data_IF_489140548638
#
_entry.id   IF_489140548638
#
_cell.length_a   1.000
_cell.length_b   1.000
_cell.length_c   1.000
_cell.angle_alpha   90.00
_cell.angle_beta   90.00
_cell.angle_gamma   90.00
#
_symmetry.space_group_name_H-M   'P 1'
#
loop_
_entity.id
_entity.type
_entity.pdbx_description
1 polymer ?
#
# COMPACT_ATOMS: atom_id res chain seq x y z
N UNK A 1 11.38 -7.92 -19.21
CA UNK A 1 10.81 -8.69 -18.06
C UNK A 1 11.83 -9.79 -17.32
N UNK A 2 12.09 -9.25 -16.16
CA UNK A 2 13.69 -10.36 -15.33
C UNK A 2 12.62 -11.68 -15.26
N UNK A 3 12.85 -12.76 -15.29
CA UNK A 3 12.13 -14.05 -14.98
C UNK A 3 12.11 -13.88 -13.26
N UNK A 4 11.64 -14.09 -12.41
CA UNK A 4 12.00 -14.37 -10.80
C UNK A 4 13.03 -15.38 -10.05
N UNK A 5 14.10 -14.79 -9.15
CA UNK A 5 14.20 -15.70 -8.78
C UNK A 5 13.31 -16.69 -7.99
N UNK A 6 13.90 -18.09 -7.89
CA UNK A 6 12.93 -19.26 -7.80
C UNK A 6 11.73 -18.79 -6.23
N UNK A 7 10.80 -18.56 -6.51
CA UNK A 7 9.60 -18.23 -5.71
C UNK A 7 9.55 -19.54 -4.94
N UNK A 8 8.99 -20.05 -4.09
CA UNK A 8 8.33 -20.74 -3.19
C UNK A 8 7.15 -20.43 -3.25
N UNK A 9 5.80 -21.82 -3.04
CA UNK A 9 4.68 -21.32 -3.26
C UNK A 9 3.68 -20.12 -2.90
N UNK A 10 4.35 -20.01 -1.08
CA UNK A 10 3.84 -19.02 -0.58
C UNK A 10 3.60 -17.69 -1.19
N UNK A 11 5.67 -17.25 -1.79
CA UNK A 11 6.37 -16.53 -1.99
C UNK A 11 5.59 -15.79 -3.60
N UNK A 12 4.94 -17.15 -4.16
CA UNK A 12 4.31 -16.28 -5.65
C UNK A 12 2.40 -16.70 -5.31
N UNK A 13 2.21 -16.85 -4.28
CA UNK A 13 0.75 -16.52 -4.23
C UNK A 13 1.00 -15.42 -3.49
N UNK A 14 2.12 -14.59 -2.92
CA UNK A 14 1.93 -13.20 -2.75
C UNK A 14 2.10 -12.21 -4.01
N UNK A 15 2.90 -12.87 -4.50
CA UNK A 15 3.40 -11.79 -5.63
C UNK A 15 2.01 -11.76 -6.38
N UNK A 16 1.70 -13.06 -6.93
CA UNK A 16 0.13 -13.03 -7.76
C UNK A 16 -1.13 -12.21 -7.18
N UNK A 17 -1.09 -12.32 -5.91
CA UNK A 17 -2.13 -11.30 -5.08
C UNK A 17 -1.48 -9.85 -5.33
N UNK A 18 -0.54 -9.85 -4.85
CA UNK A 18 -0.50 -8.13 -5.06
C UNK A 18 -0.43 -7.65 -6.16
N UNK A 19 0.34 -8.96 -7.46
CA UNK A 19 -0.21 -7.46 -8.73
C UNK A 19 -1.11 -8.03 -9.18
N UNK A 20 -1.94 -8.05 -8.56
CA UNK A 20 -3.90 -8.24 -9.27
C UNK A 20 -4.01 -7.23 -8.34
N UNK A 21 -3.86 -7.58 -7.03
CA UNK A 21 -4.62 -6.17 -6.44
C UNK A 21 -3.53 -4.59 -6.91
N UNK A 22 -2.56 -4.89 -7.83
CA UNK A 22 -2.20 -3.77 -7.99
C UNK A 22 -2.78 -3.58 -9.25
N UNK A 23 -3.31 -3.80 -10.30
CA UNK A 23 -4.36 -3.57 -11.66
C UNK A 23 -5.39 -3.43 -11.15
N UNK A 24 -6.18 -4.00 -9.96
CA UNK A 24 -7.38 -3.58 -9.55
C UNK A 24 -7.16 -2.59 -8.90
N UNK A 25 -6.77 -2.29 -8.28
CA UNK A 25 -6.48 -0.74 -7.62
C UNK A 25 -6.31 0.47 -8.99
N UNK A 26 -5.13 0.23 -9.66
CA UNK A 26 -5.28 1.07 -10.84
C UNK A 26 -6.56 1.06 -11.56
N UNK A 27 -7.55 -0.11 -12.18
CA UNK A 27 -7.97 -0.19 -12.48
C UNK A 27 -9.51 0.76 -12.19
N UNK A 28 -9.74 0.74 -10.84
CA UNK A 28 -10.95 1.38 -10.42
C UNK A 28 -10.42 2.76 -10.37
N UNK A 29 -9.43 3.15 -10.02
CA UNK A 29 -8.84 4.62 -10.20
C UNK A 29 -8.99 5.10 -12.08
N UNK A 30 -8.51 4.60 -12.40
CA UNK A 30 -8.93 5.10 -14.24
C UNK A 30 -9.97 4.58 -14.67
N UNK A 31 -11.17 3.95 -13.76
CA UNK A 31 -12.45 3.86 -14.14
C UNK A 31 -13.27 4.81 -13.85
N UNK A 32 -12.95 5.70 -12.61
CA UNK A 32 -13.42 6.60 -11.99
C UNK A 32 -12.98 8.31 -12.36
N UNK A 33 -12.25 7.81 -13.57
CA UNK A 33 -11.48 9.23 -14.59
C UNK A 33 -10.38 10.07 -13.54
N UNK A 34 -9.52 9.56 -12.87
CA UNK A 34 -8.40 10.38 -11.84
C UNK A 34 -7.48 10.10 -12.93
N UNK A 35 -7.39 9.61 -14.15
CA UNK A 35 -6.37 9.53 -14.76
C UNK A 35 -6.67 10.48 -16.24
N UNK A 36 -7.37 11.41 -16.44
CA UNK A 36 -8.48 12.25 -17.00
C UNK A 36 -8.32 13.80 -16.64
N UNK A 37 -8.08 14.38 -16.96
CA UNK A 37 -8.25 16.00 -16.99
C UNK A 37 -9.96 16.03 -17.34
N UNK A 38 -10.69 16.04 -16.22
CA UNK A 38 -12.16 16.34 -16.71
C UNK A 38 -12.75 18.00 -17.11
N UNK A 39 -11.97 18.54 -17.59
CA UNK A 39 -12.66 19.42 -18.41
C UNK A 39 -12.26 19.39 -19.97
N UNK A 40 -11.34 18.37 -20.69
CA UNK A 40 -10.58 17.97 -21.60
C UNK A 40 -11.17 16.65 -21.92
N UNK A 41 -11.31 15.85 -21.21
CA UNK A 41 -11.34 14.16 -21.21
C UNK A 41 -9.51 13.64 -21.32
N UNK A 42 -8.88 14.42 -21.62
CA UNK A 42 -7.16 14.22 -22.18
C UNK A 42 -6.57 13.61 -20.89
N UNK A 43 -5.64 12.30 -21.26
CA UNK A 43 -5.30 11.46 -20.06
C UNK A 43 -3.97 13.05 -19.10
N UNK A 44 -3.70 12.53 -18.09
CA UNK A 44 -2.61 13.48 -17.15
C UNK A 44 -1.96 12.22 -16.51
N UNK A 45 -1.05 12.68 -16.36
CA UNK A 45 -0.36 12.64 -14.78
C UNK A 45 -0.26 12.69 -13.92
N UNK A 46 -0.65 12.51 -12.85
CA UNK A 46 -0.60 12.92 -11.41
C UNK A 46 0.28 13.33 -11.10
N UNK A 47 0.76 14.49 -10.24
CA UNK A 47 1.68 14.85 -9.57
C UNK A 47 2.22 13.79 -8.24
N UNK A 48 3.43 13.41 -8.40
CA UNK A 48 3.98 12.47 -7.08
C UNK A 48 3.70 12.92 -6.05
N UNK A 49 4.34 14.28 -5.65
CA UNK A 49 4.20 14.83 -4.32
C UNK A 49 3.03 14.64 -3.91
N UNK A 50 1.54 15.39 -4.90
CA UNK A 50 0.38 14.96 -4.30
C UNK A 50 -0.20 13.42 -4.13
N UNK A 51 0.43 13.20 -4.96
CA UNK A 51 -0.14 11.35 -4.34
C UNK A 51 0.36 10.39 -3.38
N UNK A 52 1.47 11.18 -2.72
CA UNK A 52 2.05 11.00 -1.66
C UNK A 52 1.42 11.60 -0.55
N UNK A 53 1.35 13.17 -0.63
CA UNK A 53 0.64 13.80 0.34
C UNK A 53 -1.15 12.96 0.76
N UNK A 54 -1.35 12.46 -0.13
CA UNK A 54 -2.85 11.82 -0.28
C UNK A 54 -2.43 10.15 0.72
N UNK A 55 -1.85 10.01 0.78
CA UNK A 55 -0.92 8.61 1.09
C UNK A 55 -0.66 8.69 2.93
N UNK A 56 -0.33 10.24 2.48
CA UNK A 56 0.19 10.45 4.16
C UNK A 56 -1.31 10.92 5.24
N UNK A 57 -2.86 11.37 3.93
CA UNK A 57 -3.65 11.59 4.95
C UNK A 57 -4.32 10.59 5.39
N UNK A 58 -4.08 9.50 4.67
CA UNK A 58 -4.90 8.45 5.06
C UNK A 58 -4.76 7.63 6.60
N UNK A 59 -2.98 7.65 6.64
CA UNK A 59 -2.37 7.18 7.70
C UNK A 59 -2.45 8.49 9.04
N UNK A 60 -3.19 9.45 9.00
CA UNK A 60 -3.59 10.54 9.38
C UNK A 60 -5.15 10.17 10.11
N UNK A 61 -5.88 9.82 9.44
CA UNK A 61 -7.35 9.22 9.88
C UNK A 61 -6.88 7.59 10.44
N UNK A 62 -6.27 6.82 10.30
CA UNK A 62 -6.27 6.09 10.25
C UNK A 62 -5.79 6.00 12.29
N UNK A 63 -4.28 6.98 12.05
CA UNK A 63 -4.42 7.95 13.71
C UNK A 63 -5.46 8.06 14.85
N UNK A 64 -6.45 8.64 13.76
CA UNK A 64 -7.23 10.00 14.76
C UNK A 64 -8.66 8.91 14.86
N UNK A 65 -8.96 7.54 13.93
CA UNK A 65 -9.68 6.47 14.27
C UNK A 65 -9.12 5.49 15.62
N UNK A 66 -8.26 5.16 15.82
CA UNK A 66 -7.49 4.51 16.94
C UNK A 66 -7.60 5.86 18.13
N UNK A 67 -7.42 6.86 18.26
CA UNK A 67 -7.40 7.79 19.38
C UNK A 67 -9.01 8.17 20.01
N UNK A 68 -9.82 8.30 19.06
CA UNK A 68 -11.23 8.02 18.80
C UNK A 68 -11.62 6.61 19.52
N UNK A 69 -11.22 5.68 18.69
CA UNK A 69 -12.11 4.13 18.57
C UNK A 69 -12.85 4.74 17.48
N UNK A 70 -12.92 5.14 16.65
CA UNK A 70 -14.02 4.83 15.72
C UNK A 70 -14.34 3.83 14.76
N UNK A 71 -15.03 3.49 13.86
CA UNK A 71 -15.68 2.58 13.04
C UNK A 71 -15.50 4.07 11.76
N UNK A 72 -15.45 3.33 10.59
CA UNK A 72 -15.56 4.09 9.39
C UNK A 72 -16.40 4.32 8.74
N UNK A 73 -16.54 5.82 8.36
CA UNK A 73 -18.10 6.17 8.26
C UNK A 73 -18.63 6.06 6.90
N UNK A 74 -17.62 5.18 5.83
CA UNK A 74 -18.67 4.49 4.94
C UNK A 74 -19.10 3.31 5.27
N UNK A 75 -17.97 2.33 5.93
CA UNK A 75 -18.28 0.99 5.63
C UNK A 75 -18.65 0.83 7.75
N UNK A 76 -19.29 1.26 8.14
CA UNK A 76 -19.60 1.26 9.56
C UNK A 76 -19.72 0.15 10.25
N UNK A 77 -19.88 -1.62 9.75
CA UNK A 77 -19.21 -2.58 10.39
C UNK A 77 -17.49 -2.78 10.71
N UNK A 78 -16.56 -1.72 9.92
CA UNK A 78 -15.52 -2.16 10.24
C UNK A 78 -14.83 -1.28 11.10
N UNK A 79 -13.44 -1.09 11.23
CA UNK A 79 -13.32 -0.62 12.53
C UNK A 79 -12.28 0.29 11.78
N UNK A 80 -12.29 1.87 11.56
CA UNK A 80 -11.44 2.84 11.37
C UNK A 80 -10.05 2.79 10.67
N UNK A 81 -9.60 2.16 11.83
CA UNK A 81 -7.60 1.97 11.33
C UNK A 81 -7.64 0.84 10.08
N UNK A 82 -8.65 -0.14 10.14
CA UNK A 82 -8.48 -1.53 9.40
C UNK A 82 -9.26 -0.77 7.84
N UNK A 83 -10.14 0.17 7.48
CA UNK A 83 -10.67 0.49 6.47
C UNK A 83 -9.27 1.80 5.77
N UNK A 84 -8.45 2.76 6.52
CA UNK A 84 -7.46 3.32 6.28
C UNK A 84 -6.55 2.68 5.72
N UNK A 85 -6.00 2.05 6.80
CA UNK A 85 -4.94 1.49 5.82
C UNK A 85 -5.51 -0.16 4.83
N UNK A 86 -6.83 0.09 4.46
CA UNK A 86 -7.02 -0.08 3.22
C UNK A 86 -7.01 0.16 1.87
N UNK A 87 -7.46 2.21 2.34
CA UNK A 87 -7.25 3.11 1.60
C UNK A 87 -5.77 3.44 1.01
N UNK A 88 -5.10 3.41 2.32
CA UNK A 88 -3.45 3.43 2.34
C UNK A 88 -2.83 2.85 0.94
N UNK A 89 -2.93 1.42 1.26
CA UNK A 89 -2.77 0.15 0.33
C UNK A 89 -3.17 0.51 -0.92
N UNK A 90 -4.40 0.71 -1.08
CA UNK A 90 -5.15 0.79 -2.73
C UNK A 90 -4.14 2.06 -3.55
N UNK A 91 -3.89 3.60 -2.41
CA UNK A 91 -3.50 4.59 -3.37
C UNK A 91 -1.87 4.02 -3.49
N UNK A 92 -1.43 3.47 -2.85
CA UNK A 92 0.30 2.97 -3.21
C UNK A 92 0.23 1.44 -4.21
N UNK A 93 -1.08 1.24 -4.49
CA UNK A 93 -0.86 -0.06 -5.37
C UNK A 93 -1.59 0.74 -6.80
N UNK A 94 -2.29 1.51 -7.09
CA UNK A 94 -2.54 2.32 -7.78
C UNK A 94 -1.26 3.34 -8.63
N UNK A 95 -0.89 3.94 -7.27
CA UNK A 95 0.49 4.87 -7.83
C UNK A 95 1.61 3.91 -8.33
N UNK A 96 1.69 2.41 -8.19
CA UNK A 96 2.87 1.90 -8.66
C UNK A 96 2.65 1.33 -9.95
N UNK A 97 0.93 1.00 -9.95
CA UNK A 97 0.67 0.61 -11.30
C UNK A 97 0.68 1.63 -12.39
N UNK A 98 0.37 3.04 -12.17
CA UNK A 98 0.87 4.30 -12.97
C UNK A 98 2.26 4.51 -13.33
N UNK A 99 3.41 4.15 -12.12
CA UNK A 99 4.48 4.55 -12.79
C UNK A 99 4.98 3.31 -13.32
N UNK A 100 4.56 1.76 -13.28
CA UNK A 100 5.25 0.60 -13.76
C UNK A 100 5.81 0.51 -13.00
N UNK A 101 5.99 0.38 -11.30
CA UNK A 101 6.74 -0.44 -10.24
C UNK A 101 6.60 -1.51 -9.97
N UNK A 102 7.39 -2.25 -9.99
CA UNK A 102 6.89 -3.87 -9.50
C UNK A 102 7.36 -3.83 -7.89
N UNK A 103 6.43 -3.36 -7.04
CA UNK A 103 5.93 -3.53 -5.70
C UNK A 103 6.19 -4.81 -5.30
N UNK A 104 5.27 -5.30 -6.08
CA UNK A 104 4.96 -7.40 -5.61
C UNK A 104 6.40 -7.79 -5.64
N UNK A 105 7.09 -7.93 -6.66
CA UNK A 105 8.56 -8.63 -6.83
C UNK A 105 9.88 -7.56 -5.09
N UNK A 106 9.38 -6.58 -5.58
CA UNK A 106 9.97 -5.79 -4.40
C UNK A 106 9.75 -6.19 -2.92
N UNK A 107 8.20 -6.07 -2.77
CA UNK A 107 7.77 -7.08 -1.40
C UNK A 107 8.42 -8.51 -1.02
N UNK A 108 8.52 -9.68 -2.03
CA UNK A 108 9.02 -10.49 -1.95
C UNK A 108 10.84 -10.56 -1.71
N UNK A 109 11.63 -9.64 -2.12
CA UNK A 109 12.91 -9.40 -1.90
C UNK A 109 13.05 -9.16 -0.61
N UNK A 110 12.55 -8.05 -0.26
CA UNK A 110 12.80 -6.60 0.59
C UNK A 110 12.31 -7.96 1.85
N UNK A 111 10.97 -8.99 1.87
CA UNK A 111 10.96 -10.06 3.25
C UNK A 111 12.19 -10.63 3.05
N UNK A 112 12.54 -11.25 1.89
CA UNK A 112 13.71 -12.32 2.18
C UNK A 112 14.73 -11.39 2.76
N UNK A 113 15.29 -10.07 2.73
CA UNK A 113 16.29 -9.69 3.32
C UNK A 113 15.65 -9.32 4.92
N UNK A 114 14.45 -9.05 4.89
CA UNK A 114 14.67 -8.78 6.51
C UNK A 114 14.39 -9.80 7.03
N UNK A 115 14.14 -10.78 6.32
CA UNK A 115 14.71 -12.59 7.60
C UNK A 115 16.26 -12.72 7.44
N UNK A 116 16.60 -11.82 6.91
CA UNK A 116 18.13 -12.62 6.76
C UNK A 116 18.74 -11.33 7.83
N UNK A 117 18.69 -9.99 7.83
CA UNK A 117 18.67 -8.92 8.60
C UNK A 117 19.04 -9.32 10.04
N UNK A 118 20.29 -9.55 10.63
CA UNK A 118 20.42 -10.34 12.10
C UNK A 118 19.87 -9.42 12.94
N UNK A 119 18.99 -8.63 13.37
CA UNK A 119 18.45 -7.39 14.27
C UNK A 119 17.21 -7.59 14.67
N UNK A 120 16.71 -8.65 14.69
CA UNK A 120 15.36 -8.69 15.37
C UNK A 120 15.37 -10.20 16.13
N UNK A 121 16.67 -10.07 16.78
CA UNK A 121 17.50 -10.32 18.23
C UNK A 121 16.19 -10.41 19.30
N UNK A 122 15.39 -10.97 19.91
CA UNK A 122 14.11 -10.34 21.09
C UNK A 122 15.56 -9.48 22.10
N UNK A 123 16.50 -9.81 22.43
CA UNK A 123 17.59 -9.12 23.12
C UNK A 123 17.67 -7.69 22.58
N UNK A 124 16.96 -7.21 21.30
CA UNK A 124 17.20 -5.34 21.31
C UNK A 124 16.07 -4.76 21.59
N UNK A 125 14.81 -6.19 21.33
CA UNK A 125 13.56 -4.92 21.66
C UNK A 125 13.11 -5.25 23.24
N UNK A 126 13.84 -5.73 24.26
CA UNK A 126 13.56 -5.44 25.65
C UNK A 126 14.36 -4.18 26.09
N UNK A 127 15.30 -3.56 25.31
CA UNK A 127 15.68 -2.40 25.71
C UNK A 127 14.65 -1.19 26.04
N UNK A 128 13.31 -1.46 25.69
CA UNK A 128 12.32 -0.69 25.83
C UNK A 128 12.18 0.70 24.40
N UNK A 129 11.71 -0.31 23.58
CA UNK A 129 10.83 0.51 22.20
C UNK A 129 10.16 1.59 22.55
N UNK A 130 10.28 2.62 22.02
CA UNK A 130 9.37 3.93 22.48
C UNK A 130 8.06 3.64 22.09
N UNK A 131 7.24 3.60 23.01
CA UNK A 131 6.10 4.02 22.44
C UNK A 131 5.79 5.23 22.31
N UNK A 132 4.87 5.46 21.23
CA UNK A 132 4.43 6.49 20.09
C UNK A 132 4.83 7.96 20.36
#
# INVERSE_FOLDING_TARGET
MNAPHHMNAVELRAYEGLLEAQRLAHKTATDAGWYLDPATGEPVTRNFGEVVALMHSELSEALEADRKGLMDDKLPHRDGREVEFADCIIRILDTAAALGLDVAGAVIEKNRFNKQRADHKLENRAAGGKRY
#
